data_IF_947284539873
#
_entry.id   IF_947284539873
#
_cell.length_a   1.000
_cell.length_b   1.000
_cell.length_c   1.000
_cell.angle_alpha   90.00
_cell.angle_beta   90.00
_cell.angle_gamma   90.00
#
_symmetry.space_group_name_H-M   'P 1'
#
loop_
_entity.id
_entity.type
_entity.pdbx_description
1 polymer ?
#
# COMPACT_ATOMS: atom_id res chain seq x y z
N UNK A 1 -41.24 -28.23 -14.03
CA UNK A 1 -40.64 -26.49 -12.97
C UNK A 1 -40.43 -26.70 -11.58
N UNK A 2 -38.95 -27.02 -11.73
CA UNK A 2 -38.57 -27.08 -10.21
C UNK A 2 -38.38 -25.54 -9.80
N UNK A 3 -38.72 -25.09 -8.37
CA UNK A 3 -38.46 -24.12 -7.96
C UNK A 3 -37.25 -24.34 -6.58
N UNK A 4 -35.98 -23.62 -6.87
CA UNK A 4 -34.78 -24.05 -6.28
C UNK A 4 -35.18 -22.89 -5.23
N UNK A 5 -34.89 -23.46 -3.76
CA UNK A 5 -35.67 -22.28 -2.57
C UNK A 5 -33.95 -21.75 -2.50
N UNK A 6 -33.92 -20.53 -2.13
CA UNK A 6 -32.59 -19.97 -1.64
C UNK A 6 -32.10 -20.64 0.09
N UNK A 7 -30.86 -21.24 -0.26
CA UNK A 7 -30.23 -21.51 1.23
C UNK A 7 -30.11 -20.44 2.28
N UNK A 8 -30.65 -19.97 2.78
CA UNK A 8 -30.32 -18.63 4.12
C UNK A 8 -29.09 -18.99 5.11
N UNK A 9 -28.02 -19.14 4.73
CA UNK A 9 -26.89 -18.90 5.31
C UNK A 9 -26.78 -18.45 6.52
N UNK A 10 -27.29 -18.99 7.94
CA UNK A 10 -27.45 -18.10 9.18
C UNK A 10 -25.76 -18.23 9.51
N UNK A 11 -24.58 -17.11 9.61
CA UNK A 11 -23.79 -17.04 10.08
C UNK A 11 -23.33 -16.29 11.34
N UNK A 12 -23.00 -17.51 12.43
CA UNK A 12 -23.27 -16.87 13.54
C UNK A 12 -22.63 -15.49 14.31
N UNK A 13 -23.37 -14.76 14.87
CA UNK A 13 -22.98 -13.44 15.27
C UNK A 13 -21.38 -13.27 16.09
N UNK A 14 -20.59 -13.49 15.94
CA UNK A 14 -19.31 -12.48 16.76
C UNK A 14 -19.87 -11.24 16.86
N UNK A 15 -19.18 -10.78 17.98
CA UNK A 15 -19.47 -9.12 18.44
C UNK A 15 -18.70 -8.18 17.13
N UNK A 16 -19.61 -7.56 16.20
CA UNK A 16 -19.30 -6.91 15.26
C UNK A 16 -18.30 -5.50 15.27
N UNK A 17 -16.66 -6.28 15.30
CA UNK A 17 -15.75 -5.48 14.57
C UNK A 17 -16.67 -5.43 13.07
N UNK A 18 -15.97 -4.61 12.41
CA UNK A 18 -16.36 -4.38 11.03
C UNK A 18 -15.53 -5.67 9.96
N UNK A 19 -16.28 -5.84 8.62
CA UNK A 19 -15.41 -6.87 8.06
C UNK A 19 -13.62 -5.57 7.64
N UNK A 20 -12.85 -6.67 7.39
CA UNK A 20 -11.75 -6.40 7.08
C UNK A 20 -11.99 -5.35 5.32
N UNK A 21 -11.40 -4.83 5.02
CA UNK A 21 -10.86 -4.92 3.31
C UNK A 21 -9.81 -4.61 2.56
N UNK A 22 -9.26 -5.83 1.88
CA UNK A 22 -8.04 -5.79 1.49
C UNK A 22 -7.30 -4.09 1.23
N UNK A 23 -6.52 -4.24 0.91
CA UNK A 23 -5.55 -3.38 -0.04
C UNK A 23 -5.57 -3.25 -1.23
N UNK A 24 -5.33 -2.29 -2.26
CA UNK A 24 -5.55 -2.45 -3.52
C UNK A 24 -4.49 -1.96 -4.11
N UNK A 25 -3.85 -2.45 -4.60
CA UNK A 25 -2.55 -2.22 -5.80
C UNK A 25 -2.58 -2.27 -7.00
N UNK A 26 -2.14 -0.76 -7.98
CA UNK A 26 -2.03 -0.95 -9.16
C UNK A 26 -0.85 -1.22 -9.70
N UNK A 27 -0.37 -2.56 -10.46
CA UNK A 27 0.60 -2.90 -11.04
C UNK A 27 0.58 -3.16 -12.68
N UNK A 28 1.73 -2.32 -13.44
CA UNK A 28 2.03 -2.47 -14.88
C UNK A 28 3.10 -2.80 -15.07
N UNK A 29 3.00 -4.14 -15.52
CA UNK A 29 3.88 -4.87 -16.22
C UNK A 29 5.02 -3.81 -17.42
N UNK A 30 3.92 -3.55 -18.00
CA UNK A 30 4.17 -2.33 -19.22
C UNK A 30 4.86 -1.26 -18.73
N UNK A 31 5.08 -0.62 -17.73
CA UNK A 31 5.24 0.25 -17.18
C UNK A 31 6.76 1.16 -17.71
N UNK A 32 6.93 2.21 -18.01
CA UNK A 32 8.25 3.17 -19.07
C UNK A 32 9.33 2.52 -17.83
N UNK A 33 10.00 2.50 -18.42
CA UNK A 33 11.48 1.68 -17.91
C UNK A 33 12.00 0.83 -17.24
N UNK A 34 10.83 -0.16 -17.15
CA UNK A 34 10.87 -1.82 -16.92
C UNK A 34 10.40 -2.65 -17.44
N UNK A 35 11.16 -3.91 -17.33
CA UNK A 35 11.97 -5.01 -18.22
C UNK A 35 10.94 -6.47 -17.00
N UNK A 36 10.25 -7.42 -17.88
CA UNK A 36 9.93 -8.26 -17.92
C UNK A 36 8.72 -8.50 -17.25
N UNK A 37 8.32 -9.58 -16.75
CA UNK A 37 6.58 -9.39 -16.23
C UNK A 37 6.44 -9.96 -15.01
N UNK A 38 7.86 -10.60 -14.15
CA UNK A 38 7.59 -11.20 -12.82
C UNK A 38 7.34 -9.44 -12.08
N UNK A 39 6.30 -9.43 -10.93
CA UNK A 39 6.24 -8.63 -10.00
C UNK A 39 6.65 -8.83 -8.93
N UNK A 40 7.27 -8.15 -8.01
CA UNK A 40 7.36 -7.91 -6.72
C UNK A 40 6.85 -7.18 -5.29
N UNK A 41 6.04 -7.58 -5.13
CA UNK A 41 5.36 -6.48 -4.05
C UNK A 41 5.90 -5.83 -2.84
N UNK A 42 6.06 -4.94 -2.77
CA UNK A 42 6.76 -4.38 -1.01
C UNK A 42 6.39 -4.56 -0.16
N UNK A 43 5.33 -5.71 0.31
CA UNK A 43 5.06 -5.86 1.43
C UNK A 43 5.89 -6.62 2.55
N UNK A 44 6.55 -6.84 3.60
CA UNK A 44 7.48 -6.99 4.25
C UNK A 44 7.27 -6.93 5.66
N UNK A 45 8.32 -7.32 6.85
CA UNK A 45 8.11 -7.73 8.03
C UNK A 45 7.71 -8.71 8.46
N UNK A 46 6.84 -8.77 9.53
CA UNK A 46 6.24 -9.81 9.77
C UNK A 46 4.73 -9.69 8.78
N UNK A 47 5.01 -11.24 7.65
CA UNK A 47 3.94 -11.08 6.49
C UNK A 47 3.12 -12.46 6.97
N UNK A 48 1.60 -12.42 6.88
CA UNK A 48 0.61 -13.28 7.07
C UNK A 48 -0.67 -12.80 6.07
N UNK A 49 -0.60 -12.88 4.68
CA UNK A 49 -1.47 -12.44 4.08
C UNK A 49 -2.05 -13.55 2.76
N UNK A 50 -2.97 -13.09 2.42
CA UNK A 50 -3.67 -13.56 1.18
C UNK A 50 -3.54 -13.03 -0.28
N UNK A 51 -2.78 -12.88 -1.61
CA UNK A 51 -2.42 -12.00 -2.51
C UNK A 51 -3.37 -12.70 -3.26
N UNK A 52 -4.35 -11.99 -4.18
CA UNK A 52 -4.89 -12.11 -5.47
C UNK A 52 -3.86 -11.59 -6.25
N UNK A 53 -3.33 -11.81 -7.24
CA UNK A 53 -2.74 -11.05 -8.44
C UNK A 53 -3.14 -10.35 -9.38
N UNK A 54 -4.64 -10.67 -9.58
CA UNK A 54 -5.49 -9.92 -10.36
C UNK A 54 -5.70 -10.81 -12.28
N UNK A 55 -4.55 -11.27 -12.13
CA UNK A 55 -5.02 -12.48 -13.55
C UNK A 55 -5.25 -13.51 -13.62
N UNK A 56 -6.48 -13.75 -12.89
CA UNK A 56 -7.34 -14.86 -12.72
C UNK A 56 -6.75 -16.46 -12.11
N UNK A 57 -4.65 -16.31 -11.38
CA UNK A 57 -4.35 -17.07 -11.05
C UNK A 57 -5.13 -17.81 -9.65
N UNK A 58 -5.07 -18.68 -9.22
CA UNK A 58 -5.54 -18.87 -7.40
C UNK A 58 -4.46 -17.92 -6.65
N UNK A 59 -5.44 -17.51 -5.95
CA UNK A 59 -4.68 -16.75 -4.52
C UNK A 59 -3.92 -17.13 -3.88
N UNK A 60 -2.42 -16.76 -3.69
CA UNK A 60 -1.22 -17.38 -3.01
C UNK A 60 -1.03 -16.56 -1.48
N UNK A 61 -1.10 -17.78 -0.51
CA UNK A 61 -0.68 -17.26 0.99
C UNK A 61 0.76 -17.23 1.06
N UNK A 62 0.58 -15.56 1.83
CA UNK A 62 2.12 -15.65 1.75
C UNK A 62 2.36 -14.70 3.08
N UNK A 63 3.91 -15.27 3.54
CA UNK A 63 4.39 -15.82 5.02
C UNK A 63 5.60 -15.16 5.19
N UNK A 64 6.12 -14.71 4.18
CA UNK A 64 7.90 -13.85 3.96
C UNK A 64 7.72 -12.72 2.99
N UNK A 65 8.48 -12.03 3.72
CA UNK A 65 8.44 -10.82 2.34
C UNK A 65 8.73 -10.78 1.43
N UNK A 66 8.77 -9.55 0.52
CA UNK A 66 8.67 -9.45 -1.35
C UNK A 66 8.26 -10.63 -1.78
N UNK A 67 6.66 -11.01 -1.68
CA UNK A 67 6.14 -12.01 -2.72
C UNK A 67 6.81 -11.77 -3.79
N UNK A 68 6.44 -12.88 -4.92
CA UNK A 68 6.58 -12.47 -6.50
C UNK A 68 5.44 -13.30 -7.02
N UNK A 69 5.30 -12.69 -8.44
CA UNK A 69 4.62 -13.21 -9.13
C UNK A 69 4.39 -12.82 -10.78
N UNK A 70 5.04 -14.06 -11.94
CA UNK A 70 5.26 -13.59 -13.27
C UNK A 70 3.94 -14.17 -13.72
N UNK A 71 3.37 -12.39 -14.84
CA UNK A 71 2.04 -12.60 -15.48
C UNK A 71 2.73 -13.11 -16.80
N UNK A 72 1.89 -14.09 -17.03
CA UNK A 72 2.05 -14.47 -18.47
C UNK A 72 1.71 -13.43 -20.00
N UNK A 73 1.19 -12.51 -19.99
CA UNK A 73 0.99 -11.46 -20.53
C UNK A 73 1.42 -10.25 -19.98
N UNK A 74 1.86 -8.99 -21.20
CA UNK A 74 2.14 -8.25 -20.30
C UNK A 74 0.94 -7.19 -20.32
N UNK A 75 0.70 -6.05 -18.77
CA UNK A 75 -0.21 -5.35 -19.09
C UNK A 75 -0.72 -4.47 -17.33
N UNK A 76 -1.52 -3.96 -17.39
CA UNK A 76 -1.83 -3.52 -16.12
C UNK A 76 -2.92 -4.47 -15.27
N UNK A 77 -2.49 -4.70 -14.05
CA UNK A 77 -3.69 -5.57 -12.83
C UNK A 77 -3.70 -4.57 -11.41
N UNK A 78 -5.05 -5.31 -11.28
CA UNK A 78 -5.24 -4.79 -9.47
C UNK A 78 -4.39 -5.90 -9.01
N UNK A 79 -3.97 -6.16 -7.72
CA UNK A 79 -3.08 -6.48 -6.94
C UNK A 79 -4.08 -6.45 -5.56
N UNK A 80 -4.65 -7.81 -5.24
CA UNK A 80 -5.40 -7.38 -3.53
C UNK A 80 -4.58 -8.12 -2.32
N UNK A 81 -4.07 -7.71 -1.36
CA UNK A 81 -3.42 -7.98 0.09
C UNK A 81 -4.69 -8.27 1.19
N UNK A 82 -4.86 -9.04 1.32
CA UNK A 82 -5.58 -8.97 2.65
C UNK A 82 -4.99 -9.96 3.80
N UNK A 83 -5.17 -9.36 4.80
CA UNK A 83 -4.60 -9.98 6.20
C UNK A 83 -3.20 -9.09 7.04
N UNK A 84 -2.42 -9.68 7.66
CA UNK A 84 -1.52 -8.72 8.31
C UNK A 84 0.00 -8.78 7.86
N UNK A 85 0.09 -7.37 7.62
CA UNK A 85 1.83 -7.24 6.99
C UNK A 85 2.49 -6.04 8.08
N UNK A 86 3.46 -6.04 8.74
CA UNK A 86 4.07 -4.89 9.35
C UNK A 86 4.54 -3.90 8.46
N UNK A 87 5.20 -3.91 7.77
CA UNK A 87 5.77 -3.06 6.86
C UNK A 87 5.32 -3.13 5.15
N UNK A 88 4.94 -2.07 4.69
CA UNK A 88 4.71 -1.69 3.00
C UNK A 88 6.30 -1.15 2.79
N UNK A 89 7.58 -1.08 1.94
CA UNK A 89 8.15 -0.96 1.57
C UNK A 89 9.64 -1.67 1.81
N UNK A 90 10.75 -1.29 2.19
CA UNK A 90 12.65 -1.54 2.17
C UNK A 90 12.81 -2.52 1.24
N UNK A 91 13.12 -1.88 -0.06
CA UNK A 91 14.95 -1.94 -0.46
C UNK A 91 15.24 -2.32 -1.28
N UNK A 92 13.76 -2.29 -2.59
CA UNK A 92 14.21 -2.63 -4.29
C UNK A 92 13.23 -1.58 -5.23
N UNK A 93 13.99 -1.58 -5.72
CA UNK A 93 13.19 -0.68 -7.14
C UNK A 93 11.80 -1.27 -7.79
N UNK A 94 10.96 -0.49 -7.20
CA UNK A 94 9.69 -1.13 -7.35
C UNK A 94 9.04 -0.28 -8.79
N UNK A 95 9.20 -0.53 -9.65
CA UNK A 95 9.33 -0.01 -11.53
C UNK A 95 8.10 -0.22 -11.40
N UNK A 96 7.60 -1.33 -11.23
CA UNK A 96 6.23 -1.71 -11.98
C UNK A 96 4.53 -1.71 -11.15
N UNK A 97 4.92 -1.04 -9.86
CA UNK A 97 4.30 -0.69 -8.52
C UNK A 97 3.81 0.65 -9.87
N UNK A 98 2.68 1.28 -9.69
CA UNK A 98 1.78 2.61 -10.31
C UNK A 98 0.90 3.11 -9.14
N UNK A 99 0.78 2.16 -8.45
CA UNK A 99 -0.17 2.91 -7.53
C UNK A 99 -0.90 1.98 -6.67
N UNK A 100 -1.06 2.22 -5.44
CA UNK A 100 -2.13 2.14 -4.41
C UNK A 100 -3.43 2.81 -4.53
N UNK A 101 -4.31 2.19 -4.92
CA UNK A 101 -5.90 2.71 -5.04
C UNK A 101 -6.83 2.91 -3.49
N UNK A 102 -6.21 2.02 -2.78
CA UNK A 102 -6.69 1.88 -1.46
C UNK A 102 -5.73 1.25 -0.61
N UNK A 103 -5.86 1.36 0.91
CA UNK A 103 -4.54 0.68 1.62
C UNK A 103 -5.51 -0.50 2.28
N UNK A 104 -7.03 -0.52 2.49
CA UNK A 104 -7.40 -1.69 3.18
C UNK A 104 -8.35 -0.69 5.01
N UNK A 105 -9.11 -1.45 5.31
CA UNK A 105 -9.45 -1.75 6.44
C UNK A 105 -9.06 -2.80 6.90
N UNK A 106 -8.57 -2.47 8.68
CA UNK A 106 -8.40 -3.38 9.96
C UNK A 106 -9.79 -4.19 10.54
N UNK A 107 -11.12 -3.85 10.03
CA UNK A 107 -12.35 -3.67 10.72
C UNK A 107 -12.25 -3.54 11.55
N UNK A 108 -11.45 -2.45 12.51
CA UNK A 108 -11.31 -0.99 13.14
C UNK A 108 -12.38 -0.02 12.79
N UNK A 109 -13.18 0.66 13.48
CA UNK A 109 -13.99 1.40 13.19
C UNK A 109 -12.76 3.04 13.06
N UNK A 110 -12.47 3.41 11.49
CA UNK A 110 -11.34 4.91 11.24
C UNK A 110 -9.98 4.20 11.32
N UNK A 111 -10.06 2.84 11.75
CA UNK A 111 -8.75 2.89 11.01
C UNK A 111 -8.63 1.98 9.57
N UNK A 112 -7.56 2.95 8.90
CA UNK A 112 -7.03 2.67 7.72
C UNK A 112 -5.94 1.60 7.58
N UNK A 113 -5.30 0.64 6.71
CA UNK A 113 -4.67 0.06 6.24
C UNK A 113 -4.67 -1.42 6.44
N UNK A 114 -3.87 -2.18 6.30
CA UNK A 114 -3.89 -3.87 6.96
C UNK A 114 -3.38 -3.82 8.46
N UNK A 115 -3.56 -4.96 9.11
CA UNK A 115 -3.48 -5.38 10.27
C UNK A 115 -2.35 -5.25 10.92
N UNK A 116 -1.44 -4.29 11.65
CA UNK A 116 0.03 -4.21 12.24
C UNK A 116 1.00 -3.87 11.11
N UNK A 117 0.30 -2.68 10.03
CA UNK A 117 1.08 -2.11 8.84
C UNK A 117 1.34 -0.83 9.76
N UNK A 118 2.75 -0.57 10.14
CA UNK A 118 3.15 0.51 11.09
C UNK A 118 4.55 0.95 10.65
N UNK A 119 5.19 0.79 9.31
CA UNK A 119 6.34 0.96 8.47
C UNK A 119 5.62 0.88 7.04
N UNK A 120 5.82 2.52 6.73
CA UNK A 120 6.22 2.68 5.14
C UNK A 120 7.47 3.50 4.72
N UNK A 121 8.42 2.76 5.22
CA UNK A 121 9.24 3.23 4.89
C UNK A 121 10.07 2.79 3.73
N UNK A 122 10.56 3.31 2.37
CA UNK A 122 10.83 3.02 1.20
C UNK A 122 9.79 2.84 0.33
N UNK A 123 8.51 2.85 0.66
CA UNK A 123 7.60 2.05 -0.14
C UNK A 123 7.35 2.75 -1.44
N UNK A 124 7.49 3.69 -1.99
CA UNK A 124 7.58 4.32 -3.45
C UNK A 124 9.33 4.61 -3.60
N UNK A 125 10.38 4.53 -2.59
CA UNK A 125 11.50 4.80 -3.09
C UNK A 125 12.19 4.87 -4.64
N UNK A 126 12.15 5.80 -5.20
CA UNK A 126 12.84 5.65 -6.59
C UNK A 126 11.53 5.16 -7.75
N UNK A 127 10.61 5.29 -7.45
CA UNK A 127 9.27 5.06 -7.70
C UNK A 127 9.11 6.24 -8.86
N UNK A 128 9.59 6.00 -10.02
CA UNK A 128 9.00 7.49 -11.49
C UNK A 128 8.06 6.69 -12.04
N UNK A 129 7.45 5.52 -11.30
CA UNK A 129 5.98 5.58 -12.47
C UNK A 129 5.05 5.66 -11.09
N UNK A 130 4.94 5.74 -10.18
CA UNK A 130 3.66 6.18 -9.10
C UNK A 130 2.76 7.16 -9.84
N UNK A 131 1.55 6.79 -9.90
CA UNK A 131 0.63 7.93 -10.22
C UNK A 131 -0.69 8.28 -9.76
N UNK A 132 -0.57 7.13 -8.37
CA UNK A 132 -1.65 7.25 -7.52
C UNK A 132 -1.37 6.38 -6.01
N UNK A 133 -1.61 7.35 -5.04
CA UNK A 133 -1.93 7.22 -3.55
C UNK A 133 -2.89 7.32 -2.98
N UNK A 134 -3.58 6.39 -2.05
CA UNK A 134 -5.25 6.97 -1.43
C UNK A 134 -4.78 8.49 -0.69
N UNK A 135 -6.39 8.97 -0.82
CA UNK A 135 -6.34 10.27 0.39
C UNK A 135 -6.57 10.03 1.31
N UNK A 136 -6.89 8.76 1.47
CA UNK A 136 -6.30 8.85 3.22
C UNK A 136 -5.27 8.14 3.28
N UNK A 137 -5.23 7.99 5.13
CA UNK A 137 -3.54 7.28 5.36
C UNK A 137 -3.68 6.12 6.17
N UNK A 138 -2.73 5.04 6.36
CA UNK A 138 -3.01 4.40 7.50
C UNK A 138 -2.82 4.71 8.82
N UNK A 139 -3.71 5.11 9.54
CA UNK A 139 -3.19 5.72 10.56
C UNK A 139 -2.48 5.04 11.97
N UNK A 140 -1.82 4.06 11.85
CA UNK A 140 -0.99 3.08 12.74
C UNK A 140 0.08 3.36 12.49
N UNK A 141 0.74 3.83 11.30
CA UNK A 141 2.15 3.95 10.59
C UNK A 141 2.96 5.13 11.32
N UNK A 142 4.16 4.52 11.65
CA UNK A 142 5.21 5.33 12.69
C UNK A 142 5.99 6.04 11.61
N UNK A 143 6.51 5.39 10.46
CA UNK A 143 7.59 5.52 9.87
C UNK A 143 6.93 6.05 8.24
N UNK A 144 7.71 6.87 8.03
CA UNK A 144 7.48 7.08 6.57
C UNK A 144 8.93 7.90 5.94
N UNK A 145 9.73 7.06 6.31
CA UNK A 145 11.28 7.31 6.02
C UNK A 145 11.46 6.56 4.58
N UNK A 146 12.16 7.98 3.69
CA UNK A 146 12.59 7.72 2.38
C UNK A 146 10.99 7.11 1.35
N UNK A 147 9.58 7.26 2.09
CA UNK A 147 8.54 6.84 1.57
C UNK A 147 8.32 7.38 0.18
N UNK A 148 8.72 8.56 -0.07
CA UNK A 148 8.74 9.23 -1.64
C UNK A 148 10.36 9.33 -2.34
N UNK A 149 11.12 9.16 -1.35
CA UNK A 149 12.42 9.74 -2.12
C UNK A 149 12.73 9.32 -3.35
N UNK A 150 13.12 9.81 -4.12
CA UNK A 150 13.23 9.68 -5.51
C UNK A 150 12.35 9.92 -6.39
N UNK A 151 10.76 9.81 -6.21
CA UNK A 151 9.76 9.66 -6.96
C UNK A 151 9.32 10.76 -7.69
N UNK A 152 10.26 10.77 -8.74
CA UNK A 152 10.31 12.30 -9.35
C UNK A 152 9.38 12.68 -10.06
N UNK A 153 8.28 11.81 -10.22
CA UNK A 153 6.89 12.34 -11.11
C UNK A 153 5.80 12.60 -10.15
N UNK A 154 5.98 11.96 -8.74
CA UNK A 154 4.76 12.02 -7.80
C UNK A 154 4.10 13.39 -7.17
N UNK A 155 3.27 14.26 -7.69
CA UNK A 155 3.08 15.47 -6.99
C UNK A 155 1.18 14.76 -7.12
N UNK A 156 0.62 14.10 -6.14
CA UNK A 156 -0.44 13.75 -5.98
C UNK A 156 -0.76 14.81 -4.80
N UNK A 157 -2.28 15.09 -4.53
CA UNK A 157 -2.51 16.05 -3.38
C UNK A 157 -2.80 14.73 -2.14
N UNK A 158 -2.12 14.94 -1.07
CA UNK A 158 -1.92 14.02 0.22
C UNK A 158 -2.33 15.28 1.43
N UNK A 159 -2.86 16.29 1.48
CA UNK A 159 -2.82 17.31 2.30
C UNK A 159 -4.12 17.21 3.39
N UNK A 160 -4.67 15.58 2.50
CA UNK A 160 -6.07 15.49 3.88
C UNK A 160 -5.10 14.20 4.80
N UNK A 161 -3.99 13.64 4.91
CA UNK A 161 -3.59 12.54 5.51
C UNK A 161 -3.69 13.10 7.11
N UNK A 162 -4.38 11.99 7.58
CA UNK A 162 -3.76 12.04 9.03
C UNK A 162 -2.09 11.46 9.70
N UNK A 163 -1.58 12.24 10.05
CA UNK A 163 -0.02 12.09 10.42
C UNK A 163 -0.51 11.89 11.69
N UNK A 164 -0.73 12.44 12.37
CA UNK A 164 -0.54 12.14 13.86
C UNK A 164 -0.07 11.43 14.59
N UNK A 165 0.17 9.93 13.78
CA UNK A 165 1.15 8.58 14.65
C UNK A 165 2.67 8.50 13.81
N UNK A 166 2.38 9.32 12.86
CA UNK A 166 4.14 9.05 12.08
C UNK A 166 5.64 10.14 13.21
N UNK A 167 6.14 9.28 13.40
CA UNK A 167 7.57 9.22 14.43
C UNK A 167 8.35 10.15 13.61
N UNK A 168 8.60 9.40 12.30
CA UNK A 168 9.60 9.84 11.23
C UNK A 168 9.61 10.00 10.09
N UNK A 169 9.82 10.80 9.66
CA UNK A 169 9.46 11.51 8.18
C UNK A 169 11.19 12.26 7.57
N UNK A 170 11.75 11.88 8.01
CA UNK A 170 12.79 12.24 7.49
C UNK A 170 13.32 11.13 5.91
N UNK A 171 13.96 12.07 5.29
CA UNK A 171 14.07 12.40 3.71
C UNK A 171 12.60 11.75 2.94
N UNK A 172 11.53 11.64 3.35
CA UNK A 172 10.09 11.56 3.09
C UNK A 172 9.92 11.38 1.45
N UNK A 173 10.63 12.82 1.13
CA UNK A 173 10.20 13.81 -0.28
C UNK A 173 11.97 14.02 -1.27
N UNK A 174 13.07 13.61 -0.34
CA UNK A 174 14.30 13.61 -0.75
C UNK A 174 14.00 13.17 -2.20
N UNK A 175 14.54 14.46 -3.09
CA UNK A 175 14.61 13.91 -4.66
C UNK A 175 13.49 13.98 -5.30
N UNK A 176 12.41 13.89 -4.82
CA UNK A 176 10.60 14.18 -5.56
C UNK A 176 10.25 15.27 -6.14
N UNK A 177 11.29 15.90 -7.37
CA UNK A 177 11.88 16.91 -7.68
C UNK A 177 10.13 17.31 -8.21
N UNK A 178 9.10 16.68 -8.82
CA UNK A 178 7.52 17.37 -8.96
C UNK A 178 6.80 17.45 -7.78
N UNK A 179 7.05 16.86 -6.20
CA UNK A 179 5.91 17.26 -5.32
C UNK A 179 6.20 18.80 -4.91
N UNK A 180 4.75 19.19 -5.28
CA UNK A 180 4.63 20.82 -4.75
C UNK A 180 3.31 20.59 -3.68
N UNK A 181 2.64 19.83 -2.94
CA UNK A 181 0.97 20.08 -2.70
C UNK A 181 1.47 20.78 -1.11
N UNK A 182 -0.23 21.06 -1.07
CA UNK A 182 -0.32 21.52 0.42
C UNK A 182 -0.41 20.52 1.11
N UNK A 183 0.66 20.36 2.59
CA UNK A 183 0.54 19.68 3.60
C UNK A 183 0.38 20.02 4.74
N UNK A 184 0.22 21.87 4.97
CA UNK A 184 -0.24 22.26 6.11
C UNK A 184 -1.01 22.09 7.35
N UNK A 185 -1.76 20.77 6.69
CA UNK A 185 -2.46 20.63 7.55
C UNK A 185 -2.22 19.04 8.41
N UNK A 186 -1.06 18.58 8.09
CA UNK A 186 -0.42 17.64 8.42
C UNK A 186 -0.02 17.56 10.70
N UNK A 187 -0.50 16.76 11.08
CA UNK A 187 -0.16 16.65 12.42
C UNK A 187 1.16 16.47 12.69
N UNK A 188 2.51 17.09 13.27
CA UNK A 188 3.90 16.46 13.38
C UNK A 188 3.62 16.66 14.74
N UNK A 189 3.00 16.84 15.71
CA UNK A 189 3.37 16.68 16.82
C UNK A 189 3.84 15.50 17.52
N UNK A 190 4.04 14.28 16.57
CA UNK A 190 4.47 12.69 17.77
C UNK A 190 6.04 12.87 16.38
N UNK A 191 6.21 13.86 15.57
CA UNK A 191 7.34 13.56 14.83
C UNK A 191 8.61 14.13 15.82
N UNK A 192 9.73 12.93 15.48
CA UNK A 192 11.02 12.92 15.92
C UNK A 192 11.84 13.54 15.49
N UNK A 193 12.21 13.19 13.96
CA UNK A 193 13.09 13.25 12.50
C UNK A 193 12.27 13.88 11.17
N UNK A 194 12.66 14.62 11.06
CA UNK A 194 12.52 15.47 9.66
C UNK A 194 13.53 15.83 8.76
N UNK A 195 14.91 15.16 8.96
CA UNK A 195 15.66 15.33 8.14
C UNK A 195 15.51 15.12 7.21
N UNK A 196 16.05 15.98 6.36
CA UNK A 196 16.13 16.20 4.66
C UNK A 196 15.43 15.82 4.04
N UNK A 197 13.65 15.67 4.65
CA UNK A 197 12.59 15.39 4.49
C UNK A 197 12.71 15.96 2.96
N UNK A 198 12.75 17.67 2.02
CA UNK A 198 13.07 17.86 0.84
C UNK A 198 14.33 18.35 0.30
N UNK A 199 15.23 17.70 0.44
CA UNK A 199 16.50 17.38 -0.04
C UNK A 199 16.62 17.18 -1.43
#
# INVERSE_FOLDING_TARGET
MLMISPVLLIVGASPAGAATTPMLLTVNTAAPGCTGTTVILPISGSVNATVNWGDGTPNTNVTSAFPTHTYTVSGTYTVSVDGSVSAFGAGSEICQLTGVTDWGSTGVAGEVGLTGLTSLEFAFYDDTNLTVVPSNFPTQVTSTYQMFGGATTFNQNIGAWNTASVGNMSYMFAGATAFNQNISSWNTAAVTDMSDMFA
#
